data_IF_659068802791
#
_entry.id   IF_659068802791
#
_cell.length_a   1.000
_cell.length_b   1.000
_cell.length_c   1.000
_cell.angle_alpha   90.00
_cell.angle_beta   90.00
_cell.angle_gamma   90.00
#
_symmetry.space_group_name_H-M   'P 1'
#
loop_
_entity.id
_entity.type
_entity.pdbx_description
1 polymer ?
#
# COMPACT_ATOMS: atom_id res chain seq x y z
N UNK A 1 -50.30 -12.66 48.58
CA UNK A 1 -49.77 -13.19 47.61
C UNK A 1 -49.30 -12.17 46.50
N UNK A 2 -47.86 -12.26 46.84
CA UNK A 2 -46.89 -11.31 45.96
C UNK A 2 -46.06 -12.15 45.20
N UNK A 3 -46.44 -11.51 44.26
CA UNK A 3 -45.48 -12.06 42.58
C UNK A 3 -44.17 -11.01 42.63
N UNK A 4 -43.03 -11.70 43.08
CA UNK A 4 -42.05 -11.08 42.44
C UNK A 4 -41.78 -11.50 41.21
N UNK A 5 -41.79 -10.23 40.42
CA UNK A 5 -41.48 -9.76 39.01
C UNK A 5 -40.19 -9.99 39.33
N UNK A 6 -39.34 -11.18 38.25
CA UNK A 6 -37.57 -11.33 38.32
C UNK A 6 -37.44 -10.46 37.06
N UNK A 7 -37.23 -9.13 36.66
CA UNK A 7 -36.32 -8.97 35.60
C UNK A 7 -34.69 -9.71 35.30
N UNK A 8 -35.01 -10.16 34.33
CA UNK A 8 -33.88 -10.79 33.54
C UNK A 8 -32.79 -9.82 33.05
N UNK A 9 -31.94 -9.04 33.20
CA UNK A 9 -31.23 -8.04 32.91
C UNK A 9 -29.99 -8.70 31.75
N UNK A 10 -30.44 -9.38 30.70
CA UNK A 10 -29.79 -9.68 29.58
C UNK A 10 -28.42 -8.91 29.05
N UNK A 11 -27.72 -8.24 29.98
CA UNK A 11 -25.96 -8.18 29.59
C UNK A 11 -25.97 -9.02 28.08
N UNK A 12 -25.98 -7.71 27.59
CA UNK A 12 -25.47 -8.28 25.93
C UNK A 12 -23.56 -7.75 25.88
N UNK A 13 -23.21 -9.13 26.45
CA UNK A 13 -21.35 -8.39 26.40
C UNK A 13 -21.23 -8.24 24.88
N UNK A 14 -21.69 -7.22 24.00
CA UNK A 14 -20.79 -6.80 22.73
C UNK A 14 -19.39 -6.94 23.53
N UNK A 15 -18.61 -8.20 22.99
CA UNK A 15 -17.11 -8.31 22.59
C UNK A 15 -17.09 -7.19 21.84
N UNK A 16 -16.33 -6.32 21.84
CA UNK A 16 -15.96 -5.10 20.83
C UNK A 16 -14.40 -6.50 20.60
N UNK A 17 -14.72 -7.11 19.24
CA UNK A 17 -13.63 -7.58 18.56
C UNK A 17 -12.76 -6.72 18.09
N UNK A 18 -12.22 -6.04 19.09
CA UNK A 18 -10.99 -5.43 19.08
C UNK A 18 -9.94 -6.18 18.26
N UNK A 19 -9.89 -6.38 17.39
CA UNK A 19 -8.98 -7.40 16.43
C UNK A 19 -7.80 -7.04 16.47
N UNK A 20 -7.01 -6.97 17.77
CA UNK A 20 -5.50 -6.65 18.00
C UNK A 20 -5.01 -7.95 17.54
N UNK A 21 -4.43 -7.68 16.26
CA UNK A 21 -3.51 -8.92 15.51
C UNK A 21 -1.76 -8.85 16.37
N UNK A 22 -1.69 -10.14 17.09
CA UNK A 22 -0.83 -10.28 18.09
C UNK A 22 0.73 -9.95 17.48
N UNK A 23 1.66 -9.44 17.92
CA UNK A 23 2.72 -9.31 17.59
C UNK A 23 3.40 -10.11 17.34
N UNK A 24 4.64 -10.39 16.23
CA UNK A 24 4.65 -11.98 16.05
C UNK A 24 6.47 -11.98 16.79
N UNK A 25 6.00 -12.75 17.96
CA UNK A 25 7.00 -12.96 18.81
C UNK A 25 8.15 -14.33 18.63
N UNK A 26 7.28 -14.97 17.49
CA UNK A 26 8.73 -16.52 17.01
C UNK A 26 7.84 -16.37 15.35
N UNK A 27 8.75 -17.71 14.53
CA UNK A 27 8.19 -17.90 13.54
C UNK A 27 7.02 -19.07 13.57
N UNK A 28 6.37 -19.76 14.75
CA UNK A 28 5.26 -20.27 15.27
C UNK A 28 3.77 -19.06 15.08
N UNK A 29 4.30 -17.95 15.49
CA UNK A 29 2.82 -17.00 15.93
C UNK A 29 2.70 -16.95 13.62
N UNK A 30 4.04 -16.58 13.17
CA UNK A 30 3.56 -16.20 11.69
C UNK A 30 2.51 -17.54 11.13
N UNK A 31 2.37 -19.07 11.49
CA UNK A 31 1.42 -19.46 11.27
C UNK A 31 0.06 -19.75 11.47
N UNK A 32 -0.21 -18.99 12.50
CA UNK A 32 -1.08 -19.04 13.89
C UNK A 32 -1.57 -17.30 12.84
N UNK A 33 -1.04 -16.70 12.98
CA UNK A 33 -1.30 -15.54 12.26
C UNK A 33 -0.99 -14.05 13.61
N UNK A 34 0.04 -13.33 13.14
CA UNK A 34 0.23 -11.93 13.65
C UNK A 34 1.29 -11.04 12.73
N UNK A 35 1.10 -10.02 13.31
CA UNK A 35 1.64 -9.14 12.70
C UNK A 35 3.13 -9.04 12.91
N UNK A 36 4.63 -8.64 12.39
CA UNK A 36 5.94 -8.51 12.14
C UNK A 36 6.18 -6.83 12.36
N UNK A 37 6.68 -6.09 13.64
CA UNK A 37 6.95 -4.83 13.54
C UNK A 37 8.19 -5.05 13.58
N UNK A 38 8.73 -3.69 12.93
CA UNK A 38 10.46 -3.27 12.87
C UNK A 38 10.08 -1.81 13.02
N UNK A 39 11.12 -1.28 13.68
CA UNK A 39 11.28 -0.14 14.07
C UNK A 39 12.40 0.94 13.94
N UNK A 40 12.66 2.65 13.23
CA UNK A 40 13.76 2.94 13.13
C UNK A 40 14.76 3.20 14.56
N UNK A 41 15.74 3.63 14.33
CA UNK A 41 16.46 3.54 15.73
C UNK A 41 16.31 5.17 16.48
N UNK A 42 15.24 5.67 15.92
CA UNK A 42 14.37 7.03 16.37
C UNK A 42 13.18 6.19 17.13
N UNK A 43 13.38 4.89 17.13
CA UNK A 43 11.90 3.71 17.48
C UNK A 43 10.22 4.24 17.04
N UNK A 44 10.29 5.25 16.05
CA UNK A 44 9.23 5.23 14.81
C UNK A 44 9.19 3.53 14.12
N UNK A 45 7.71 3.20 13.99
CA UNK A 45 7.37 2.38 13.49
C UNK A 45 7.88 2.46 11.81
N UNK A 46 8.80 1.38 11.62
CA UNK A 46 9.35 1.34 10.24
C UNK A 46 8.33 0.69 9.16
N UNK A 47 7.95 -0.78 9.71
CA UNK A 47 7.39 -1.76 8.74
C UNK A 47 6.18 -2.65 9.86
N UNK A 48 4.95 -2.67 9.28
CA UNK A 48 3.84 -3.92 9.68
C UNK A 48 4.10 -4.79 8.56
N UNK A 49 4.19 -5.98 8.54
CA UNK A 49 4.18 -7.46 7.69
C UNK A 49 3.00 -8.44 8.84
N UNK A 50 1.82 -8.54 8.16
CA UNK A 50 1.16 -9.53 8.40
C UNK A 50 1.01 -10.89 7.97
N UNK A 51 1.65 -11.68 9.23
CA UNK A 51 1.26 -13.29 8.03
C UNK A 51 0.33 -13.85 9.16
N UNK A 52 0.13 -15.14 8.13
CA UNK A 52 -0.89 -16.09 8.33
C UNK A 52 -0.53 -17.52 7.73
N UNK A 53 -0.47 -19.01 7.79
CA UNK A 53 -0.36 -19.99 7.53
C UNK A 53 1.32 -19.69 7.51
N UNK A 54 2.47 -19.13 8.02
CA UNK A 54 3.58 -19.04 7.29
C UNK A 54 4.25 -17.95 6.59
N UNK A 55 3.18 -17.52 5.84
CA UNK A 55 3.06 -16.63 4.75
C UNK A 55 2.79 -15.30 4.95
N UNK A 56 3.28 -14.04 4.26
CA UNK A 56 2.63 -13.09 3.95
C UNK A 56 1.27 -12.95 3.70
N UNK A 57 0.34 -12.21 4.20
CA UNK A 57 -1.19 -11.92 3.96
C UNK A 57 -1.87 -11.07 4.63
N UNK A 58 -2.46 -9.97 3.95
CA UNK A 58 -2.93 -8.86 4.29
C UNK A 58 -1.92 -7.64 3.55
N UNK A 59 -2.04 -6.64 4.38
CA UNK A 59 -1.50 -5.19 3.96
C UNK A 59 -0.58 -4.97 4.89
N UNK A 60 0.96 -5.36 3.58
CA UNK A 60 2.24 -4.98 4.59
C UNK A 60 2.01 -3.32 4.50
N UNK A 61 2.68 -2.86 5.29
CA UNK A 61 2.95 -1.02 5.58
C UNK A 61 4.51 -0.85 5.86
N UNK A 62 4.73 0.19 4.82
CA UNK A 62 6.06 0.87 5.49
C UNK A 62 5.47 2.09 5.27
N UNK A 63 6.64 2.70 6.60
CA UNK A 63 6.48 3.95 6.97
C UNK A 63 7.32 4.92 6.89
N UNK A 64 7.45 6.22 6.88
CA UNK A 64 8.73 7.03 6.68
C UNK A 64 9.14 7.50 8.30
N UNK A 65 11.01 7.75 8.53
CA UNK A 65 11.23 7.86 9.67
C UNK A 65 10.10 8.94 10.67
N UNK A 66 9.31 9.82 10.19
CA UNK A 66 8.52 11.10 10.66
C UNK A 66 7.20 10.53 10.97
N UNK A 67 6.75 9.26 10.64
CA UNK A 67 5.67 8.34 10.87
C UNK A 67 4.70 8.00 9.83
N UNK A 68 4.89 8.88 8.90
CA UNK A 68 3.95 9.11 7.96
C UNK A 68 3.61 7.77 7.28
N UNK A 69 2.74 7.29 6.46
CA UNK A 69 2.91 5.94 5.72
C UNK A 69 4.05 6.33 4.01
N UNK A 70 4.56 5.39 4.11
CA UNK A 70 4.96 5.71 3.05
C UNK A 70 4.41 4.88 1.39
N UNK A 71 4.63 3.49 2.04
CA UNK A 71 3.67 2.31 1.05
C UNK A 71 2.90 1.13 1.75
N UNK A 72 1.97 1.13 0.81
CA UNK A 72 1.25 -0.36 1.33
C UNK A 72 1.37 -1.28 -0.11
N UNK A 73 1.55 -2.48 0.23
CA UNK A 73 1.40 -3.68 -0.23
C UNK A 73 0.80 -4.58 -0.11
N UNK A 74 -0.63 -4.95 -1.21
CA UNK A 74 -1.37 -5.89 -0.41
C UNK A 74 -0.86 -7.41 -0.94
N UNK A 75 -0.61 -8.60 -0.28
CA UNK A 75 -0.22 -9.95 -0.22
C UNK A 75 -1.39 -10.60 -0.06
N UNK A 76 -0.99 -11.83 -0.64
CA UNK A 76 -1.78 -13.15 -0.62
C UNK A 76 -0.32 -14.81 -1.08
N UNK A 77 -0.36 -15.04 -0.25
CA UNK A 77 0.52 -16.30 0.02
C UNK A 77 1.87 -16.14 -0.39
N UNK A 78 2.18 -14.82 0.18
CA UNK A 78 3.47 -14.13 -0.18
C UNK A 78 3.48 -13.53 -1.46
N UNK A 79 2.54 -12.88 -2.28
CA UNK A 79 2.74 -12.64 -3.63
C UNK A 79 2.08 -10.76 -3.74
N UNK A 80 2.64 -10.37 -4.20
CA UNK A 80 1.99 -8.77 -4.19
C UNK A 80 0.56 -8.75 -5.18
N UNK A 81 -0.63 -9.09 -4.62
CA UNK A 81 -1.89 -8.68 -4.92
C UNK A 81 -2.99 -8.10 -4.97
N UNK A 82 -3.35 -6.97 -5.99
CA UNK A 82 -3.92 -5.40 -5.95
C UNK A 82 -3.62 -4.34 -6.06
N UNK A 83 -3.67 -3.14 -5.18
CA UNK A 83 -2.80 -2.11 -5.55
C UNK A 83 -1.78 -1.91 -4.35
N UNK A 84 -0.83 -1.95 -4.97
CA UNK A 84 0.19 -1.07 -4.38
C UNK A 84 -0.03 0.40 -4.56
N UNK A 85 0.35 1.42 -3.33
CA UNK A 85 -0.08 2.60 -2.81
C UNK A 85 1.30 3.02 -2.53
N UNK A 86 1.53 4.37 -2.94
CA UNK A 86 3.02 4.76 -2.60
C UNK A 86 2.17 6.02 -2.11
N UNK A 87 2.73 6.78 -1.06
CA UNK A 87 2.80 7.89 -0.33
C UNK A 87 3.70 9.23 -0.90
N UNK A 88 3.51 10.14 -0.82
CA UNK A 88 4.66 11.40 -0.56
C UNK A 88 4.73 11.64 1.25
N UNK A 89 5.98 12.05 1.57
CA UNK A 89 6.17 12.43 3.07
C UNK A 89 5.47 13.20 3.91
N UNK A 90 4.46 13.96 3.10
CA UNK A 90 3.36 15.11 3.56
C UNK A 90 2.09 13.80 3.84
N UNK A 91 1.92 12.42 3.38
CA UNK A 91 0.83 11.35 3.56
C UNK A 91 -0.21 11.70 2.34
N UNK A 92 0.13 12.78 1.35
CA UNK A 92 -1.12 12.55 0.17
C UNK A 92 -0.24 11.07 -0.58
N UNK A 93 -1.10 10.68 -1.44
CA UNK A 93 -1.16 9.75 -2.26
C UNK A 93 0.02 10.17 -3.59
N UNK A 94 1.06 8.76 -3.44
CA UNK A 94 2.07 9.64 -4.80
C UNK A 94 1.41 8.77 -6.34
N UNK A 95 1.20 7.33 -5.67
CA UNK A 95 1.24 6.47 -7.02
C UNK A 95 -0.33 5.05 -6.50
N UNK A 96 -0.83 4.71 -7.14
CA UNK A 96 -1.25 3.78 -7.18
C UNK A 96 -0.69 2.42 -8.61
N UNK A 97 -0.64 1.21 -7.99
CA UNK A 97 0.52 0.59 -8.59
C UNK A 97 -0.04 -1.21 -8.63
N UNK A 98 -1.65 -1.77 -9.78
CA UNK A 98 -1.70 -2.46 -9.81
C UNK A 98 -0.92 -3.71 -9.83
N UNK A 99 -0.70 -4.85 -9.02
CA UNK A 99 -0.15 -5.90 -9.26
C UNK A 99 -1.20 -7.47 -9.08
N UNK A 100 -0.48 -8.56 -9.66
CA UNK A 100 -0.95 -9.66 -10.13
C UNK A 100 -0.02 -10.95 -10.04
N UNK A 101 0.12 -11.16 -8.86
CA UNK A 101 1.43 -12.54 -8.27
C UNK A 101 2.75 -12.05 -9.17
N UNK A 102 3.14 -10.58 -8.20
CA UNK A 102 3.96 -9.44 -8.24
C UNK A 102 4.47 -9.07 -9.27
N UNK A 103 3.54 -9.23 -10.41
CA UNK A 103 3.64 -8.80 -11.91
C UNK A 103 3.03 -7.45 -11.89
N UNK A 104 3.27 -6.32 -12.23
CA UNK A 104 2.67 -5.25 -12.76
C UNK A 104 1.30 -5.34 -13.99
N UNK A 105 0.45 -5.14 -13.29
CA UNK A 105 -1.21 -5.17 -14.25
C UNK A 105 -1.88 -4.21 -14.28
N UNK A 106 -2.29 -3.73 -15.45
CA UNK A 106 -3.07 -3.01 -15.84
C UNK A 106 -2.66 -1.42 -15.66
N UNK A 107 -2.96 -0.15 -15.52
CA UNK A 107 -2.91 1.31 -15.63
C UNK A 107 -2.23 1.54 -14.11
N UNK A 108 -0.89 2.20 -13.97
CA UNK A 108 -0.41 2.91 -13.10
C UNK A 108 -1.05 4.45 -13.15
N UNK A 109 -1.29 4.68 -12.29
CA UNK A 109 -1.52 6.11 -11.59
C UNK A 109 -0.58 7.17 -10.94
N UNK A 110 -0.37 8.15 -11.36
CA UNK A 110 0.83 9.00 -10.90
C UNK A 110 -0.12 10.11 -10.31
N UNK A 111 0.28 10.84 -9.39
CA UNK A 111 -0.11 11.88 -8.65
C UNK A 111 1.00 12.75 -7.90
N UNK A 112 1.09 14.27 -8.38
CA UNK A 112 1.33 15.05 -8.09
C UNK A 112 1.44 15.69 -6.28
N UNK A 113 3.09 16.08 -5.94
CA UNK A 113 2.57 16.28 -4.46
C UNK A 113 1.06 17.42 -3.49
N UNK A 114 0.52 17.84 -4.95
CA UNK A 114 -0.88 18.94 -4.63
C UNK A 114 -1.33 17.87 -4.27
N UNK A 115 -1.96 16.62 -5.03
CA UNK A 115 -2.60 15.63 -5.31
C UNK A 115 -3.64 15.64 -6.50
N UNK A 116 -2.80 16.30 -7.33
CA UNK A 116 -3.42 16.96 -8.59
C UNK A 116 -3.30 15.24 -9.56
N UNK A 117 -3.67 15.13 -10.67
CA UNK A 117 -3.35 13.54 -11.08
C UNK A 117 -2.35 14.46 -12.27
N UNK A 118 -1.28 13.47 -12.26
CA UNK A 118 0.23 13.81 -12.94
C UNK A 118 -0.01 12.82 -14.17
N UNK A 119 0.11 11.57 -13.91
CA UNK A 119 0.21 10.22 -15.32
C UNK A 119 -0.72 9.59 -14.95
N UNK A 120 -0.78 8.43 -16.14
CA UNK A 120 -1.67 7.52 -16.38
C UNK A 120 -0.51 6.66 -16.88
N UNK A 121 0.20 5.47 -16.78
CA UNK A 121 0.67 4.52 -17.70
C UNK A 121 0.33 3.18 -17.71
N UNK A 122 0.16 2.24 -18.88
CA UNK A 122 -0.20 1.39 -19.66
C UNK A 122 1.04 0.25 -19.38
N UNK A 123 0.64 -1.06 -18.56
CA UNK A 123 1.53 -2.01 -19.04
C UNK A 123 1.16 -3.77 -19.45
N UNK A 124 2.17 -4.25 -19.93
CA UNK A 124 1.59 -6.00 -20.19
C UNK A 124 2.07 -6.65 -19.35
N UNK A 125 3.00 -6.24 -17.85
CA UNK A 125 3.31 -7.62 -17.29
C UNK A 125 5.12 -7.59 -17.65
N UNK A 126 5.59 -7.18 -18.89
CA UNK A 126 6.97 -7.00 -19.03
C UNK A 126 7.25 -5.80 -19.25
N UNK A 127 6.58 -4.53 -18.73
CA UNK A 127 7.12 -3.35 -18.79
C UNK A 127 6.11 -2.26 -19.26
N UNK A 128 6.13 -1.02 -19.16
CA UNK A 128 5.22 0.04 -19.08
C UNK A 128 5.32 0.19 -20.86
N UNK A 129 4.38 -0.08 -21.93
CA UNK A 129 4.33 -0.21 -23.11
C UNK A 129 3.92 1.40 -23.34
N UNK A 130 2.86 2.19 -22.70
CA UNK A 130 2.67 3.55 -23.16
C UNK A 130 2.29 4.50 -22.22
N UNK A 131 2.04 5.82 -22.17
CA UNK A 131 1.52 6.59 -21.02
C UNK A 131 1.38 7.94 -21.57
N UNK A 132 0.70 8.62 -20.70
CA UNK A 132 0.04 10.44 -21.22
C UNK A 132 0.16 11.11 -19.46
N UNK A 133 0.73 12.50 -19.86
CA UNK A 133 0.47 13.07 -18.24
C UNK A 133 -0.89 13.43 -18.45
N UNK A 134 -1.28 14.10 -17.40
CA UNK A 134 -2.77 14.45 -17.11
C UNK A 134 -2.75 15.90 -18.01
N UNK A 135 -2.13 16.67 -18.55
CA UNK A 135 -2.09 17.38 -19.83
C UNK A 135 -2.12 17.19 -20.94
N UNK A 136 -2.55 15.88 -21.15
CA UNK A 136 -3.02 15.01 -22.60
C UNK A 136 -1.86 14.85 -23.21
N UNK A 137 -0.40 15.19 -23.32
CA UNK A 137 1.06 15.07 -23.69
C UNK A 137 1.55 13.58 -23.58
N UNK A 138 1.25 12.98 -24.56
CA UNK A 138 1.93 11.02 -24.90
C UNK A 138 3.75 11.12 -24.46
N UNK A 139 3.84 10.39 -23.63
CA UNK A 139 5.03 9.89 -23.26
C UNK A 139 5.71 9.22 -24.46
N UNK A 140 7.00 10.37 -24.71
CA UNK A 140 7.99 9.55 -26.09
C UNK A 140 8.89 7.97 -25.90
N UNK A 141 8.86 7.07 -26.81
CA UNK A 141 9.71 5.97 -26.72
C UNK A 141 11.20 6.22 -25.57
N UNK A 142 11.26 7.40 -25.95
CA UNK A 142 12.60 7.63 -24.87
C UNK A 142 12.24 8.34 -23.34
N UNK A 143 11.17 8.39 -23.19
CA UNK A 143 10.34 8.57 -21.86
C UNK A 143 10.10 7.54 -21.08
N UNK A 144 9.47 6.35 -21.98
CA UNK A 144 9.06 4.95 -21.27
C UNK A 144 10.28 4.59 -21.32
N UNK A 145 11.66 3.92 -22.20
CA UNK A 145 12.80 3.71 -22.02
C UNK A 145 12.81 3.93 -20.47
N UNK A 146 13.55 5.71 -20.50
CA UNK A 146 13.69 6.02 -19.08
C UNK A 146 13.11 4.99 -17.93
N UNK A 147 11.50 5.55 -17.88
CA UNK A 147 10.85 4.85 -16.84
C UNK A 147 11.28 3.39 -16.57
N UNK A 148 11.09 2.74 -17.57
CA UNK A 148 11.26 1.16 -17.29
C UNK A 148 12.84 0.65 -16.61
N UNK A 149 13.62 1.58 -16.96
CA UNK A 149 15.15 1.91 -16.49
C UNK A 149 14.62 2.14 -15.03
N UNK A 150 13.69 2.63 -14.31
CA UNK A 150 13.62 3.50 -12.66
C UNK A 150 13.69 2.29 -11.80
N UNK A 151 13.64 2.54 -10.67
CA UNK A 151 12.28 1.77 -9.52
C UNK A 151 11.62 2.72 -9.46
N UNK A 152 10.61 2.31 -9.25
CA UNK A 152 8.98 2.70 -9.32
C UNK A 152 9.33 3.90 -7.99
N UNK A 153 9.67 4.04 -7.05
CA UNK A 153 10.21 5.36 -6.37
C UNK A 153 10.94 6.58 -6.62
N UNK A 154 11.68 6.03 -7.67
CA UNK A 154 12.13 7.46 -8.61
C UNK A 154 11.01 7.71 -9.72
N UNK A 155 10.23 7.23 -10.03
CA UNK A 155 9.18 7.16 -11.03
C UNK A 155 8.25 8.93 -11.32
N UNK A 156 8.30 8.95 -10.16
CA UNK A 156 7.21 9.89 -9.59
C UNK A 156 8.01 11.57 -9.84
N UNK A 157 8.62 11.39 -9.41
CA UNK A 157 10.14 12.55 -9.37
C UNK A 157 9.87 13.01 -11.07
N UNK A 158 10.41 11.67 -11.99
CA UNK A 158 10.46 11.72 -13.40
C UNK A 158 9.48 12.03 -13.77
N UNK A 159 8.23 11.79 -13.82
CA UNK A 159 7.09 12.26 -14.62
C UNK A 159 6.68 13.33 -14.17
N UNK A 160 7.10 14.29 -12.40
CA UNK A 160 6.62 15.32 -12.83
C UNK A 160 7.58 16.14 -13.18
N UNK A 161 8.50 15.67 -13.57
CA UNK A 161 9.75 16.55 -14.31
C UNK A 161 9.22 16.65 -15.63
N UNK A 162 8.77 15.80 -16.54
CA UNK A 162 8.22 15.71 -17.94
C UNK A 162 6.89 16.19 -18.37
N UNK A 163 6.08 16.10 -17.29
CA UNK A 163 4.73 16.23 -17.55
C UNK A 163 4.46 17.28 -16.68
N UNK A 164 5.29 18.20 -16.17
CA UNK A 164 5.27 20.05 -15.60
C UNK A 164 5.62 20.65 -16.69
N UNK A 165 6.86 20.09 -17.84
CA UNK A 165 7.00 20.95 -18.77
C UNK A 165 5.52 21.24 -19.82
N UNK A 166 5.59 22.50 -19.86
CA UNK A 166 4.34 22.90 -20.96
C UNK A 166 4.45 21.92 -22.44
N UNK A 167 3.63 22.13 -23.22
CA UNK A 167 3.32 21.41 -24.56
C UNK A 167 3.92 22.64 -25.71
#
# INVERSE_FOLDING_TARGET
>A
MLLKSMLLVFFSFYTLDINMQKECESERDKISGCIEKTYYTNGVLAVERPYKNGKMEGINKVYYENGNLWRTIPYKNNEAVGIVKLYYKNGNLQAEIPMLNDVLHGDLKFYAEDKEPLALLKTTGYGIISGKCHNGKALTEKDLMNINRRHTLNMATFLNEICSLNP
#
